data_IF_599557121317
#
_entry.id   IF_599557121317
#
_cell.length_a   1.000
_cell.length_b   1.000
_cell.length_c   1.000
_cell.angle_alpha   90.00
_cell.angle_beta   90.00
_cell.angle_gamma   90.00
#
_symmetry.space_group_name_H-M   'P 1'
#
loop_
_entity.id
_entity.type
_entity.pdbx_description
1 polymer ?
#
# COMPACT_ATOMS: atom_id res chain seq x y z
N UNK A 1 1.59 6.30 -7.60
CA UNK A 1 1.73 4.81 -6.93
C UNK A 1 0.54 4.00 -8.03
N UNK A 2 -0.65 4.54 -9.09
CA UNK A 2 -1.68 4.63 -9.36
C UNK A 2 -1.01 4.00 -10.81
N UNK A 3 -1.60 3.20 -11.69
CA UNK A 3 -1.70 2.94 -13.04
C UNK A 3 -0.33 2.45 -13.87
N UNK A 4 0.61 2.19 -13.23
CA UNK A 4 1.49 1.79 -13.68
C UNK A 4 1.98 0.55 -13.51
N UNK A 5 1.37 -0.47 -12.58
CA UNK A 5 1.58 -1.45 -12.28
C UNK A 5 2.42 -1.78 -11.73
N UNK A 6 3.05 -1.09 -10.80
CA UNK A 6 4.34 -1.21 -9.95
C UNK A 6 4.11 -2.05 -8.31
N UNK A 7 2.43 -1.40 -7.71
CA UNK A 7 2.02 -1.73 -6.46
C UNK A 7 0.35 -2.30 -6.27
N UNK A 8 0.24 -2.84 -5.79
CA UNK A 8 -1.12 -3.27 -5.67
C UNK A 8 -2.12 -2.10 -5.31
N UNK A 9 -3.09 -1.60 -6.03
CA UNK A 9 -3.46 -0.75 -5.42
C UNK A 9 -4.17 -0.87 -4.47
N UNK A 10 -5.07 -1.87 -4.18
CA UNK A 10 -5.75 -2.38 -3.03
C UNK A 10 -4.71 -1.97 -1.80
N UNK A 11 -3.42 -2.49 -1.71
CA UNK A 11 -2.71 -2.28 -0.41
C UNK A 11 -2.11 -1.09 -0.16
N UNK A 12 -1.75 -0.36 -1.24
CA UNK A 12 -1.72 1.29 -1.59
C UNK A 12 -2.80 2.26 -0.58
N UNK A 13 -4.14 1.67 -1.16
CA UNK A 13 -5.19 1.70 -0.52
C UNK A 13 -5.36 1.78 1.12
N UNK A 14 -5.24 0.44 1.20
CA UNK A 14 -5.08 0.48 2.86
C UNK A 14 -3.92 1.26 3.87
N UNK A 15 -2.82 0.97 2.84
CA UNK A 15 -1.78 2.20 3.86
C UNK A 15 -2.51 3.29 3.87
N UNK A 16 -2.70 4.31 2.76
CA UNK A 16 -3.65 5.36 3.00
C UNK A 16 -4.17 5.20 4.42
N UNK A 17 -5.90 4.13 4.24
CA UNK A 17 -6.25 4.26 5.62
C UNK A 17 -5.88 4.08 6.91
N UNK A 18 -4.51 3.30 7.08
CA UNK A 18 -3.62 3.38 8.02
C UNK A 18 -2.97 4.43 8.48
N UNK A 19 -2.66 5.06 7.61
CA UNK A 19 -2.13 6.75 7.50
C UNK A 19 -3.72 8.05 7.95
N UNK A 20 -4.82 7.38 7.82
CA UNK A 20 -5.64 8.25 7.66
C UNK A 20 -5.85 7.96 9.55
N UNK A 21 -6.19 6.87 9.83
CA UNK A 21 -6.18 6.10 11.43
C UNK A 21 -5.18 7.20 12.56
N UNK A 22 -3.77 7.29 11.99
CA UNK A 22 -2.58 6.99 12.77
C UNK A 22 -2.19 7.93 12.02
N UNK A 23 -2.26 8.94 11.23
CA UNK A 23 -1.49 10.33 10.90
C UNK A 23 -1.81 11.48 11.52
N UNK A 24 -0.69 12.30 11.73
CA UNK A 24 -1.08 13.42 12.37
C UNK A 24 -1.37 14.68 11.25
N UNK A 25 -2.54 15.32 11.40
CA UNK A 25 -2.94 16.22 10.61
C UNK A 25 -1.73 17.11 9.75
N UNK A 26 -0.75 17.46 10.56
CA UNK A 26 0.28 18.61 10.59
C UNK A 26 1.99 18.82 10.07
N UNK A 27 1.97 17.19 9.16
CA UNK A 27 2.95 17.13 8.34
C UNK A 27 3.16 16.49 7.09
N UNK A 28 2.60 17.28 6.08
CA UNK A 28 2.44 17.36 4.32
C UNK A 28 4.17 17.41 4.46
N UNK A 29 5.18 17.15 4.58
CA UNK A 29 6.61 17.13 4.12
C UNK A 29 7.06 15.71 2.99
N UNK A 30 6.77 16.35 2.05
CA UNK A 30 7.47 15.58 1.07
C UNK A 30 8.70 15.87 1.06
N UNK A 31 9.91 14.14 1.56
CA UNK A 31 11.16 14.12 1.11
C UNK A 31 11.03 13.37 -0.22
N UNK A 32 10.79 13.62 -1.36
CA UNK A 32 11.88 13.62 -3.05
C UNK A 32 12.80 12.86 -2.06
N UNK A 33 13.09 11.15 -2.52
CA UNK A 33 14.39 10.76 -2.50
C UNK A 33 14.58 9.28 -2.59
N UNK A 34 14.72 8.36 -3.64
CA UNK A 34 15.03 7.27 -4.46
C UNK A 34 15.73 6.90 -2.62
N UNK A 35 15.52 5.10 -2.58
CA UNK A 35 16.10 4.32 -2.25
C UNK A 35 17.23 4.50 -1.04
N UNK A 36 16.80 4.38 0.39
CA UNK A 36 18.10 4.59 1.49
C UNK A 36 17.53 5.06 2.72
N UNK A 37 18.08 4.00 3.83
CA UNK A 37 17.16 4.08 5.34
C UNK A 37 16.84 6.03 5.90
N UNK A 38 15.96 5.88 6.31
CA UNK A 38 16.00 7.43 6.25
C UNK A 38 16.32 7.85 7.91
N UNK A 39 17.89 8.49 7.68
CA UNK A 39 17.91 8.97 9.08
C UNK A 39 17.28 10.03 9.73
N UNK A 40 16.99 10.02 11.01
CA UNK A 40 16.29 10.84 11.64
C UNK A 40 16.79 12.28 12.13
N UNK A 41 16.60 13.02 12.14
CA UNK A 41 16.81 14.36 12.74
C UNK A 41 15.72 15.34 13.36
N UNK A 42 15.54 15.64 14.47
CA UNK A 42 14.98 15.63 15.73
C UNK A 42 14.31 16.89 15.88
N UNK A 43 13.12 17.12 15.92
CA UNK A 43 12.34 18.32 16.76
C UNK A 43 11.01 18.15 17.34
N UNK A 44 11.76 18.75 18.40
CA UNK A 44 10.43 18.81 19.37
C UNK A 44 9.53 17.95 20.09
N UNK A 45 10.05 17.35 21.20
CA UNK A 45 9.08 16.23 22.01
C UNK A 45 7.61 16.32 22.70
N UNK A 46 6.51 15.64 21.87
CA UNK A 46 4.98 15.44 22.32
C UNK A 46 5.12 13.58 22.70
N UNK A 47 5.09 12.71 23.66
CA UNK A 47 5.76 11.12 23.48
C UNK A 47 4.59 10.60 22.25
N UNK A 48 3.07 10.89 22.43
CA UNK A 48 2.25 10.31 22.17
C UNK A 48 2.40 10.47 20.53
N UNK A 49 2.89 12.16 19.77
CA UNK A 49 2.90 12.16 18.39
C UNK A 49 3.88 11.04 17.57
N UNK A 50 4.69 10.91 18.58
CA UNK A 50 6.37 9.71 18.21
C UNK A 50 5.64 8.78 18.27
N UNK A 51 4.37 7.89 18.95
CA UNK A 51 4.24 6.48 19.10
C UNK A 51 3.15 6.66 18.03
N UNK A 52 2.28 7.53 17.87
CA UNK A 52 1.20 7.20 16.57
C UNK A 52 1.65 7.07 15.24
N UNK A 53 3.10 7.80 14.93
CA UNK A 53 3.46 7.78 13.74
C UNK A 53 4.38 6.11 13.94
N UNK A 54 4.58 5.71 15.23
CA UNK A 54 5.36 4.16 15.17
C UNK A 54 4.49 3.17 14.65
N UNK A 55 3.51 3.28 15.34
CA UNK A 55 2.50 2.49 15.22
C UNK A 55 1.56 3.05 13.66
N UNK A 56 1.30 3.31 13.38
CA UNK A 56 1.26 3.93 11.48
C UNK A 56 2.01 2.99 10.85
N UNK A 57 3.26 3.09 10.87
CA UNK A 57 4.74 2.79 10.26
C UNK A 57 4.84 0.95 10.53
N UNK A 58 4.62 0.38 11.75
CA UNK A 58 4.01 -1.01 12.25
C UNK A 58 3.18 -1.69 11.62
N UNK A 59 1.97 -1.10 11.47
CA UNK A 59 0.67 -1.57 10.90
C UNK A 59 1.01 -1.30 9.57
N UNK A 60 1.63 -0.24 8.82
CA UNK A 60 1.94 -0.62 7.24
C UNK A 60 2.73 -1.50 7.52
N UNK A 61 3.60 -1.97 8.14
CA UNK A 61 4.89 -3.12 7.90
C UNK A 61 4.48 -4.25 7.60
N UNK A 62 3.38 -4.52 9.14
CA UNK A 62 2.52 -5.82 9.24
C UNK A 62 1.45 -6.04 8.22
N UNK A 63 1.12 -5.27 7.39
CA UNK A 63 0.25 -4.87 6.20
C UNK A 63 0.78 -5.39 4.50
N UNK A 64 2.36 -5.05 4.50
CA UNK A 64 2.80 -5.90 3.80
C UNK A 64 3.62 -7.16 4.02
N UNK A 65 3.60 -6.80 5.30
CA UNK A 65 4.11 -8.76 5.59
C UNK A 65 2.66 -9.77 5.19
N UNK A 66 1.75 -9.34 5.94
CA UNK A 66 0.81 -10.13 5.57
C UNK A 66 0.17 -10.23 4.25
N UNK A 67 -0.10 -9.36 3.26
CA UNK A 67 -0.79 -9.39 2.31
C UNK A 67 0.78 -9.98 0.83
N UNK A 68 2.58 -9.69 0.89
CA UNK A 68 3.20 -10.78 0.69
C UNK A 68 3.35 -12.09 1.04
N UNK A 69 2.73 -12.61 2.72
CA UNK A 69 2.78 -14.04 3.25
C UNK A 69 1.63 -14.79 2.26
N UNK A 70 0.54 -13.81 1.82
CA UNK A 70 -0.80 -14.37 1.47
C UNK A 70 -0.81 -14.52 -0.43
N UNK A 71 -0.16 -13.44 -0.80
CA UNK A 71 0.29 -13.54 -2.22
C UNK A 71 1.18 -13.67 -2.91
N UNK A 72 2.15 -13.56 -2.45
CA UNK A 72 3.77 -14.23 -2.68
C UNK A 72 4.52 -12.47 -2.98
N UNK A 73 3.96 -11.55 -3.54
CA UNK A 73 4.44 -10.04 -3.34
C UNK A 73 3.56 -8.76 -3.75
N UNK A 74 3.98 -7.66 -3.74
CA UNK A 74 3.40 -6.85 -3.67
C UNK A 74 2.94 -5.90 -5.39
N UNK A 75 3.62 -6.58 -5.92
CA UNK A 75 3.80 -6.34 -7.41
C UNK A 75 2.89 -6.39 -8.18
N UNK A 76 1.32 -5.61 -8.48
CA UNK A 76 0.93 -5.75 -9.55
C UNK A 76 0.70 -6.84 -10.61
N UNK A 77 1.66 -6.20 -11.57
CA UNK A 77 1.97 -7.40 -12.68
C UNK A 77 2.50 -8.98 -12.07
N UNK A 78 3.32 -8.85 -11.31
CA UNK A 78 3.61 -9.76 -10.61
C UNK A 78 2.03 -10.61 -10.19
N UNK A 79 1.61 -10.32 -9.45
CA UNK A 79 0.10 -10.63 -8.75
C UNK A 79 -1.16 -11.29 -9.90
N UNK A 80 -1.10 -10.18 -11.12
CA UNK A 80 -1.92 -10.30 -11.90
C UNK A 80 -1.38 -11.74 -13.32
N UNK A 81 0.06 -11.59 -13.25
CA UNK A 81 1.05 -11.78 -14.69
C UNK A 81 0.54 -11.08 -15.78
N UNK A 82 0.05 -9.91 -15.72
CA UNK A 82 -0.19 -8.89 -16.53
C UNK A 82 0.79 -7.49 -16.40
N UNK A 83 1.52 -7.34 -17.33
CA UNK A 83 2.17 -5.57 -17.83
C UNK A 83 0.98 -5.14 -18.24
N UNK A 84 0.51 -4.23 -17.43
CA UNK A 84 -0.76 -3.29 -17.81
C UNK A 84 0.08 -1.70 -19.32
N UNK A 85 1.03 -2.23 -18.68
CA UNK A 85 1.69 -1.04 -19.64
C UNK A 85 2.25 -1.69 -20.95
N UNK A 86 2.26 -2.63 -21.24
CA UNK A 86 2.04 -2.89 -22.53
C UNK A 86 1.22 -3.78 -22.90
N UNK A 87 -0.40 -3.63 -22.74
CA UNK A 87 -1.74 -3.58 -23.26
C UNK A 87 -2.20 -2.34 -24.09
N UNK A 88 -2.53 -2.71 -25.12
CA UNK A 88 -3.69 -1.51 -25.76
C UNK A 88 -4.98 -1.86 -25.58
N UNK A 89 -5.66 -0.81 -25.47
CA UNK A 89 -6.89 -0.53 -25.70
C UNK A 89 -7.81 -2.06 -25.03
N UNK A 90 -8.26 -2.61 -26.46
CA UNK A 90 -9.46 -3.61 -26.79
C UNK A 90 -8.41 -4.75 -25.85
N UNK A 91 -7.33 -4.50 -26.03
CA UNK A 91 -6.40 -5.74 -24.59
C UNK A 91 -7.05 -5.72 -23.60
N UNK A 92 -6.67 -4.53 -22.65
CA UNK A 92 -7.09 -4.07 -21.65
C UNK A 92 -8.52 -4.93 -21.42
N UNK A 93 -9.60 -4.29 -22.52
CA UNK A 93 -10.60 -4.60 -22.52
C UNK A 93 -11.17 -5.95 -22.23
N UNK A 94 -10.63 -6.87 -22.89
CA UNK A 94 -10.79 -8.08 -22.54
C UNK A 94 -10.09 -8.73 -21.79
N UNK A 95 -9.54 -8.50 -20.62
CA UNK A 95 -8.95 -8.71 -19.47
C UNK A 95 -9.35 -7.96 -18.39
N UNK A 96 -10.48 -7.31 -18.62
CA UNK A 96 -11.32 -6.76 -17.52
C UNK A 96 -11.98 -7.93 -16.62
N UNK A 97 -12.80 -9.08 -17.23
CA UNK A 97 -13.06 -9.73 -16.35
C UNK A 97 -11.88 -10.55 -14.88
N UNK A 98 -11.13 -10.44 -15.72
CA UNK A 98 -9.67 -11.81 -15.26
C UNK A 98 -9.43 -10.48 -14.02
N UNK A 99 -9.10 -9.09 -13.99
CA UNK A 99 -9.37 -8.03 -13.45
C UNK A 99 -9.94 -7.66 -12.10
N UNK A 100 -11.44 -8.20 -12.83
CA UNK A 100 -12.64 -7.87 -11.80
C UNK A 100 -12.34 -9.14 -10.64
N UNK A 101 -12.20 -10.31 -10.84
CA UNK A 101 -11.85 -11.52 -10.16
C UNK A 101 -10.70 -11.50 -9.21
N UNK A 102 -9.51 -11.31 -9.62
CA UNK A 102 -8.45 -11.30 -9.12
C UNK A 102 -8.41 -9.85 -8.23
N UNK A 103 -8.41 -9.19 -8.58
CA UNK A 103 -8.56 -7.96 -7.90
C UNK A 103 -9.13 -7.82 -6.40
N UNK A 104 -10.74 -8.45 -6.87
CA UNK A 104 -11.66 -8.35 -5.26
C UNK A 104 -10.61 -9.57 -4.54
N UNK A 105 -9.90 -10.42 -5.19
CA UNK A 105 -9.24 -10.64 -3.73
C UNK A 105 -8.61 -10.53 -2.64
N UNK A 106 -7.88 -9.75 -3.56
CA UNK A 106 -6.77 -8.31 -2.79
C UNK A 106 -7.24 -7.80 -2.27
N UNK A 107 -8.34 -7.03 -2.36
CA UNK A 107 -8.94 -6.67 -2.02
C UNK A 107 -9.96 -6.81 -0.55
N UNK A 108 -10.41 -7.92 -1.02
CA UNK A 108 -10.93 -9.00 0.30
C UNK A 108 -9.93 -9.14 1.31
N UNK A 109 -8.60 -9.43 0.82
CA UNK A 109 -7.20 -9.54 2.18
C UNK A 109 -6.99 -8.55 2.80
N UNK A 110 -7.05 -7.36 1.96
CA UNK A 110 -6.40 -5.82 2.94
C UNK A 110 -7.69 -5.35 3.51
N UNK A 111 -9.01 -5.93 3.62
CA UNK A 111 -10.06 -5.20 4.16
C UNK A 111 -10.17 -6.06 5.41
N UNK A 112 -9.85 -7.40 5.31
CA UNK A 112 -9.92 -8.07 6.68
C UNK A 112 -8.42 -8.04 7.73
N UNK A 113 -7.67 -7.71 6.63
CA UNK A 113 -6.50 -6.87 7.82
C UNK A 113 -6.91 -5.66 8.83
N UNK A 114 -7.82 -4.82 7.76
CA UNK A 114 -7.75 -3.43 8.45
C UNK A 114 -9.03 -3.78 9.06
N UNK A 115 -9.95 -4.77 9.09
CA UNK A 115 -11.13 -4.74 9.90
C UNK A 115 -10.41 -5.41 11.83
N UNK A 116 -9.38 -6.23 11.49
CA UNK A 116 -8.68 -6.86 12.64
C UNK A 116 -7.96 -6.12 13.03
N UNK A 117 -7.15 -5.28 12.52
CA UNK A 117 -6.03 -4.96 13.14
C UNK A 117 -6.23 -3.29 12.88
N UNK A 118 -6.88 -2.70 12.54
CA UNK A 118 -7.61 -0.99 13.46
C UNK A 118 -8.71 -0.66 14.04
#
# INVERSE_FOLDING_TARGET
>A
MGGCGCTCGALTGAMMVIGMKYGTAGQIGMKSGAAGQPEMKSGAAGQDETDNKKLAREKTRRLIEFFENEHGTTLCNDLTGLDQRKLNGPELMAMLPHFHSRCQKFLETVVTFLEEEL
#
